data_IF_767403191713
#
_entry.id   IF_767403191713
#
_cell.length_a   1.000
_cell.length_b   1.000
_cell.length_c   1.000
_cell.angle_alpha   90.00
_cell.angle_beta   90.00
_cell.angle_gamma   90.00
#
_symmetry.space_group_name_H-M   'P 1'
#
loop_
_entity.id
_entity.type
_entity.pdbx_description
1 polymer ?
#
# COMPACT_ATOMS: atom_id res chain seq x y z
N UNK A 1 27.73 9.30 4.44
CA UNK A 1 26.46 10.10 4.52
C UNK A 1 25.42 8.59 5.44
N UNK A 2 25.14 9.40 6.66
CA UNK A 2 23.90 8.57 6.82
C UNK A 2 22.31 8.89 6.20
N UNK A 3 21.72 8.23 5.90
CA UNK A 3 20.67 7.30 5.04
C UNK A 3 19.63 8.47 5.88
N UNK A 4 19.35 9.53 5.14
CA UNK A 4 18.06 10.44 5.90
C UNK A 4 16.96 9.73 5.72
N UNK A 5 16.19 9.24 7.20
CA UNK A 5 15.46 8.41 7.05
C UNK A 5 14.36 9.87 7.50
N UNK A 6 13.54 9.83 6.21
CA UNK A 6 12.77 11.00 6.03
C UNK A 6 11.41 9.91 6.46
N UNK A 7 11.90 10.21 7.92
CA UNK A 7 10.92 10.30 8.90
C UNK A 7 9.57 11.44 7.82
N UNK A 8 8.59 10.57 7.58
CA UNK A 8 6.66 11.13 7.24
C UNK A 8 6.68 12.31 8.15
N UNK A 9 6.83 13.25 8.43
CA UNK A 9 6.01 13.97 9.78
C UNK A 9 4.74 14.70 9.52
N UNK A 10 4.53 14.29 8.02
CA UNK A 10 3.46 14.73 7.51
C UNK A 10 2.82 13.60 6.34
N UNK A 11 2.57 12.31 6.63
CA UNK A 11 1.87 10.82 6.16
C UNK A 11 1.11 11.44 5.95
N UNK A 12 -0.05 11.43 5.07
CA UNK A 12 -1.60 11.06 4.87
C UNK A 12 -1.84 9.25 4.87
N UNK A 13 -3.21 9.00 5.33
CA UNK A 13 -3.54 7.83 5.28
C UNK A 13 -4.53 7.76 4.57
N UNK A 14 -4.55 6.87 3.16
CA UNK A 14 -5.66 6.57 2.90
C UNK A 14 -6.15 5.31 3.09
N UNK A 15 -7.18 5.36 3.67
CA UNK A 15 -7.68 4.00 4.26
C UNK A 15 -9.07 3.68 3.45
N UNK A 16 -9.06 2.35 2.41
CA UNK A 16 -9.90 1.50 2.38
C UNK A 16 -10.44 -0.04 2.70
N UNK A 17 -11.49 -0.16 2.80
CA UNK A 17 -12.07 -1.60 2.70
C UNK A 17 -11.79 -2.86 1.87
N UNK A 18 -11.39 -3.71 2.43
CA UNK A 18 -10.68 -4.89 1.80
C UNK A 18 -11.61 -5.25 0.50
N UNK A 19 -13.09 -4.70 0.75
CA UNK A 19 -14.19 -5.51 -0.38
C UNK A 19 -14.23 -4.42 -1.22
N UNK A 20 -13.71 -3.34 -1.06
CA UNK A 20 -13.90 -2.30 -2.35
C UNK A 20 -12.40 -2.42 -2.97
N UNK A 21 -11.31 -2.76 -2.49
CA UNK A 21 -9.56 -2.51 -2.44
C UNK A 21 -9.14 -3.45 -3.41
N UNK A 22 -9.22 -2.60 -5.09
CA UNK A 22 -8.59 -3.21 -6.28
C UNK A 22 -7.05 -3.11 -6.20
N UNK A 23 -6.67 -4.23 -6.60
CA UNK A 23 -4.92 -4.39 -6.49
C UNK A 23 -4.77 -5.58 -7.27
N UNK A 24 -3.24 -5.10 -7.91
CA UNK A 24 -2.08 -6.00 -9.09
C UNK A 24 -1.48 -6.32 -7.76
N UNK A 25 -1.03 -7.21 -7.67
CA UNK A 25 0.24 -7.87 -6.84
C UNK A 25 1.52 -7.97 -7.85
N UNK A 26 2.52 -7.15 -7.19
CA UNK A 26 3.77 -6.53 -7.90
C UNK A 26 4.66 -8.15 -7.20
N UNK A 27 4.85 -8.26 -5.80
CA UNK A 27 5.58 -8.92 -5.39
C UNK A 27 4.57 -9.98 -3.92
N UNK A 28 4.80 -11.00 -3.86
CA UNK A 28 4.26 -12.10 -3.26
C UNK A 28 4.94 -12.84 -2.20
N UNK A 29 4.84 -13.18 -0.91
CA UNK A 29 5.43 -14.05 -0.32
C UNK A 29 4.49 -14.84 0.71
N UNK A 30 4.71 -15.95 0.33
CA UNK A 30 3.78 -16.86 1.40
C UNK A 30 2.45 -17.01 0.96
N UNK A 31 2.21 -16.40 -0.05
CA UNK A 31 0.90 -16.69 -0.98
C UNK A 31 0.27 -15.16 -0.23
N UNK A 32 0.96 -13.98 0.31
CA UNK A 32 0.40 -13.12 0.07
C UNK A 32 0.90 -12.30 -0.59
N UNK A 33 0.43 -10.95 -0.82
CA UNK A 33 0.81 -9.98 -1.52
C UNK A 33 1.77 -8.94 -0.62
N UNK A 34 2.98 -8.81 -0.84
CA UNK A 34 3.76 -7.99 -0.10
C UNK A 34 3.92 -6.94 -0.94
N UNK A 35 4.46 -6.63 -2.09
CA UNK A 35 3.94 -5.57 -3.03
C UNK A 35 2.65 -5.24 -3.86
N UNK A 36 1.81 -4.22 -3.51
CA UNK A 36 0.54 -4.23 -4.08
C UNK A 36 0.68 -2.95 -5.43
N UNK A 37 0.22 -2.71 -6.60
CA UNK A 37 -0.39 -1.85 -7.56
C UNK A 37 -1.71 -1.21 -7.50
N UNK A 38 -2.28 -0.26 -7.15
CA UNK A 38 -3.55 0.01 -7.03
C UNK A 38 -3.97 1.31 -7.99
N UNK A 39 -5.55 1.65 -8.23
CA UNK A 39 -5.71 2.96 -9.18
C UNK A 39 -5.24 4.01 -7.87
N UNK A 40 -4.81 5.52 -8.45
CA UNK A 40 -4.97 5.86 -7.19
C UNK A 40 -4.18 7.37 -7.81
N UNK A 41 -5.83 8.50 -7.77
CA UNK A 41 -5.78 9.73 -9.16
C UNK A 41 -5.90 10.90 -8.18
N UNK A 42 -6.46 10.59 -6.51
CA UNK A 42 -6.63 11.56 -6.23
C UNK A 42 -5.00 12.16 -5.46
N UNK A 43 -5.04 13.80 -5.92
CA UNK A 43 -3.43 14.32 -6.29
C UNK A 43 -3.51 14.73 -4.37
N UNK A 44 -3.93 14.32 -3.25
CA UNK A 44 -3.91 14.78 -1.91
C UNK A 44 -2.71 13.59 -1.61
N UNK A 45 -2.95 12.69 -2.19
CA UNK A 45 -1.94 11.48 -1.73
C UNK A 45 -0.50 11.64 -2.75
N UNK A 46 0.50 11.17 -2.09
CA UNK A 46 1.94 11.35 -2.76
C UNK A 46 2.52 9.67 -1.59
N UNK A 47 4.15 10.04 -2.41
CA UNK A 47 4.85 9.07 -2.25
C UNK A 47 5.62 9.44 -0.68
N UNK A 48 5.24 8.25 0.35
CA UNK A 48 5.81 8.42 1.87
C UNK A 48 4.32 8.11 2.83
N UNK A 49 3.34 8.47 1.76
CA UNK A 49 2.08 8.53 2.51
C UNK A 49 1.94 6.96 2.86
N UNK A 50 0.40 6.43 3.29
CA UNK A 50 0.14 5.02 4.05
C UNK A 50 -0.88 4.93 3.74
N UNK A 51 -1.08 3.64 2.74
CA UNK A 51 -2.36 2.72 2.89
C UNK A 51 -2.55 1.46 3.69
N UNK A 52 -3.89 1.87 4.16
CA UNK A 52 -3.85 0.83 5.09
C UNK A 52 -5.79 0.21 4.68
N UNK A 53 -5.79 -1.07 4.68
CA UNK A 53 -6.88 -2.19 3.86
C UNK A 53 -7.61 -2.52 4.93
N UNK A 54 -8.69 -2.27 5.39
CA UNK A 54 -9.42 -2.77 6.79
C UNK A 54 -10.45 -4.03 5.95
N UNK A 55 -10.39 -4.77 6.93
CA UNK A 55 -11.55 -5.61 7.06
C UNK A 55 -12.34 -5.89 8.48
N UNK A 56 -13.53 -4.72 8.27
CA UNK A 56 -14.21 -4.41 9.48
C UNK A 56 -13.20 -3.73 10.36
N UNK A 57 -13.33 -4.43 11.55
CA UNK A 57 -11.21 -3.61 12.37
C UNK A 57 -10.35 -4.28 12.55
N UNK A 58 -10.21 -5.51 11.31
CA UNK A 58 -8.77 -5.97 11.22
C UNK A 58 -8.10 -5.06 10.08
N UNK A 59 -6.61 -5.15 10.37
CA UNK A 59 -5.74 -4.49 9.08
C UNK A 59 -5.64 -5.94 8.37
N UNK A 60 -5.34 -5.52 7.18
CA UNK A 60 -5.24 -6.73 6.21
C UNK A 60 -4.20 -6.36 5.22
N UNK A 61 -3.55 -4.85 5.38
CA UNK A 61 -2.65 -4.54 4.56
C UNK A 61 -2.54 -2.67 4.95
N UNK A 62 -0.69 -2.59 6.02
CA UNK A 62 -0.45 -1.70 6.40
C UNK A 62 0.70 -1.32 5.79
N UNK A 63 0.78 -0.50 4.09
CA UNK A 63 2.24 -0.42 3.79
C UNK A 63 2.46 1.07 3.31
N UNK A 64 3.46 1.46 2.87
CA UNK A 64 3.99 2.56 2.64
C UNK A 64 3.85 2.94 0.89
N UNK A 65 2.92 4.31 0.53
CA UNK A 65 2.85 4.34 -0.63
C UNK A 65 4.89 4.96 -1.31
N UNK A 66 5.22 3.82 -1.96
CA UNK A 66 6.64 4.38 -2.44
C UNK A 66 7.10 4.91 -3.52
N UNK A 67 6.16 4.77 -4.58
CA UNK A 67 5.61 5.68 -5.83
C UNK A 67 4.43 5.35 -6.73
N UNK A 68 3.74 7.34 -7.17
CA UNK A 68 2.75 7.15 -8.18
C UNK A 68 3.01 7.37 -9.46
N UNK A 69 2.42 6.73 -10.14
CA UNK A 69 2.45 6.99 -11.51
C UNK A 69 1.66 6.52 -12.59
N UNK A 70 1.40 7.36 -13.41
CA UNK A 70 0.11 7.03 -14.73
C UNK A 70 -1.30 6.47 -13.55
N UNK A 71 -1.48 7.03 -13.26
CA UNK A 71 -2.86 7.11 -12.07
C UNK A 71 -2.99 5.79 -10.93
N UNK A 72 -1.74 4.93 -10.92
CA UNK A 72 -1.37 4.33 -10.31
C UNK A 72 -0.55 4.56 -9.31
N UNK A 73 -0.48 3.54 -7.42
CA UNK A 73 0.06 3.82 -6.41
C UNK A 73 0.57 1.96 -6.40
N UNK A 74 1.68 2.32 -5.52
CA UNK A 74 2.81 0.87 -5.44
C UNK A 74 3.08 1.21 -4.13
N UNK A 75 2.66 0.28 -3.42
CA UNK A 75 2.57 0.17 -1.79
C UNK A 75 3.36 -1.31 -1.48
N UNK A 76 4.20 -1.20 0.11
CA UNK A 76 4.48 -2.36 0.19
C UNK A 76 4.17 -2.62 1.96
N UNK A 77 4.48 -4.00 2.09
CA UNK A 77 3.52 -4.59 3.14
C UNK A 77 4.20 -5.89 3.25
N UNK A 78 5.90 -5.86 3.50
CA UNK A 78 6.96 -6.51 3.87
C UNK A 78 6.64 -7.98 4.76
N UNK A 79 6.00 -7.58 5.63
CA UNK A 79 5.44 -8.47 7.26
C UNK A 79 4.54 -8.83 7.78
N UNK A 80 3.09 -7.45 7.46
CA UNK A 80 1.69 -7.67 7.95
C UNK A 80 1.05 -8.16 7.21
N UNK A 81 1.17 -7.96 5.85
CA UNK A 81 0.10 -8.20 4.92
C UNK A 81 -0.81 -9.24 5.06
N UNK A 82 -1.91 -9.34 4.93
CA UNK A 82 -3.08 -10.60 4.76
C UNK A 82 -3.43 -10.32 3.57
N UNK A 83 -3.08 -9.90 2.61
CA UNK A 83 -3.73 -9.43 1.28
C UNK A 83 -3.27 -10.49 0.44
N UNK A 84 -4.51 -11.76 -0.21
CA UNK A 84 -4.26 -12.79 -0.89
C UNK A 84 -3.35 -12.02 -2.21
N UNK A 85 -2.42 -13.01 -2.60
CA UNK A 85 -1.40 -12.79 -3.97
C UNK A 85 -3.08 -12.99 -4.88
N UNK A 86 -3.18 -11.95 -5.79
CA UNK A 86 -3.66 -12.10 -6.93
C UNK A 86 -3.25 -12.32 -8.26
N UNK A 87 -3.37 -13.60 -8.89
CA UNK A 87 -2.80 -13.77 -10.05
C UNK A 87 -3.60 -13.39 -11.21
N UNK A 88 -2.50 -12.62 -12.16
CA UNK A 88 -3.40 -12.07 -13.51
C UNK A 88 -3.47 -13.18 -13.92
#
# INVERSE_FOLDING_TARGET
MPDEQRTANNSQTYVVDANDFSYETIEQQNGQAVIVRFPMDDPKFQAGDVVVVLSGSDIHFHGMIGSLADGFATATDRRGSLLPATVQ
#
